data_IF_216447304129
#
_entry.id   IF_216447304129
#
_cell.length_a   1.000
_cell.length_b   1.000
_cell.length_c   1.000
_cell.angle_alpha   90.00
_cell.angle_beta   90.00
_cell.angle_gamma   90.00
#
_symmetry.space_group_name_H-M   'P 1'
#
loop_
_entity.id
_entity.type
_entity.pdbx_description
1 polymer ?
#
# COMPACT_ATOMS: atom_id res chain seq x y z
N UNK A 1 4.36 -27.38 -14.14
CA UNK A 1 3.77 -26.28 -13.93
C UNK A 1 4.73 -24.89 -13.62
N UNK A 2 4.57 -24.19 -14.73
CA UNK A 2 5.60 -23.20 -13.78
C UNK A 2 4.97 -22.15 -12.54
N UNK A 3 5.70 -22.30 -12.03
CA UNK A 3 5.25 -21.39 -10.54
C UNK A 3 5.03 -19.92 -11.36
N UNK A 4 3.74 -20.03 -10.96
CA UNK A 4 3.56 -18.00 -11.20
C UNK A 4 3.84 -17.13 -9.92
N UNK A 5 4.76 -16.09 -10.60
CA UNK A 5 5.16 -15.43 -9.48
C UNK A 5 4.60 -14.52 -8.95
N UNK A 6 3.71 -14.39 -8.02
CA UNK A 6 2.76 -13.88 -7.30
C UNK A 6 3.76 -12.79 -6.40
N UNK A 7 3.51 -11.83 -6.39
CA UNK A 7 3.35 -10.46 -4.81
C UNK A 7 2.78 -10.19 -4.25
N UNK A 8 2.54 -10.42 -3.17
CA UNK A 8 1.88 -9.64 -1.72
C UNK A 8 2.75 -8.69 -1.80
N UNK A 9 2.07 -7.24 -2.12
CA UNK A 9 2.70 -6.36 -1.16
C UNK A 9 1.26 -5.15 -0.33
N UNK A 10 2.29 -4.58 0.50
CA UNK A 10 1.65 -4.32 2.09
C UNK A 10 2.48 -2.84 2.17
N UNK A 11 2.07 -2.84 3.27
CA UNK A 11 2.36 -1.80 4.34
C UNK A 11 2.71 -2.71 5.12
N UNK A 12 3.96 -2.50 6.31
CA UNK A 12 4.79 -3.74 7.27
C UNK A 12 3.90 -3.58 8.60
N UNK A 13 3.45 -2.60 8.62
CA UNK A 13 2.40 -2.35 9.81
C UNK A 13 0.86 -3.38 9.92
N UNK A 14 1.11 -4.25 8.43
CA UNK A 14 -0.30 -4.98 8.53
C UNK A 14 0.10 -5.99 8.05
N UNK A 15 1.60 -6.59 8.62
CA UNK A 15 2.26 -7.82 8.09
C UNK A 15 1.28 -9.34 8.72
N UNK A 16 0.83 -9.16 9.87
CA UNK A 16 0.11 -9.88 10.01
C UNK A 16 -0.94 -10.90 9.16
N UNK A 17 -1.83 -9.50 8.68
CA UNK A 17 -2.22 -9.85 7.66
C UNK A 17 -2.18 -10.31 6.62
N UNK A 18 -0.97 -9.75 6.04
CA UNK A 18 -0.49 -10.50 4.57
C UNK A 18 0.22 -11.95 5.05
N UNK A 19 0.19 -12.25 5.96
CA UNK A 19 0.65 -13.45 6.34
C UNK A 19 -0.41 -14.61 6.65
N UNK A 20 -1.65 -13.82 7.06
CA UNK A 20 -2.93 -14.48 6.58
C UNK A 20 -3.18 -15.04 5.31
N UNK A 21 -3.43 -13.81 4.22
CA UNK A 21 -3.50 -14.29 3.42
C UNK A 21 -2.45 -15.39 2.87
N UNK A 22 -0.99 -15.01 2.53
CA UNK A 22 0.04 -15.88 2.02
C UNK A 22 -0.39 -17.36 2.72
N UNK A 23 -1.01 -17.64 3.58
CA UNK A 23 -1.22 -19.01 4.60
C UNK A 23 -2.32 -19.70 3.48
N UNK A 24 -3.23 -18.96 3.64
CA UNK A 24 -4.44 -19.28 2.57
C UNK A 24 -3.87 -19.80 1.62
N UNK A 25 -3.37 -18.76 0.93
CA UNK A 25 -2.70 -18.81 -0.47
C UNK A 25 -2.09 -20.34 -0.62
N UNK A 26 -1.28 -20.58 0.22
CA UNK A 26 0.41 -21.29 0.44
C UNK A 26 -0.71 -22.41 0.76
N UNK A 27 -1.85 -23.10 1.50
CA UNK A 27 -2.36 -24.15 1.74
C UNK A 27 -3.07 -24.80 0.21
N UNK A 28 -3.78 -23.60 -0.83
CA UNK A 28 -3.67 -23.73 -2.05
C UNK A 28 -2.54 -24.14 -3.23
N UNK A 29 -1.59 -24.16 -3.11
CA UNK A 29 0.04 -24.69 -3.67
C UNK A 29 0.30 -23.30 -4.13
N UNK A 30 -0.01 -22.32 -3.69
CA UNK A 30 1.06 -20.57 -4.04
C UNK A 30 1.86 -19.97 -2.88
N UNK A 31 3.29 -19.88 -3.25
CA UNK A 31 3.95 -19.26 -2.13
C UNK A 31 4.20 -17.71 -2.54
N UNK A 32 3.25 -16.91 -2.21
CA UNK A 32 3.30 -15.55 -2.72
C UNK A 32 4.70 -14.93 -2.15
N UNK A 33 5.49 -14.23 -2.88
CA UNK A 33 6.73 -13.27 -2.47
C UNK A 33 6.36 -12.11 -1.74
N UNK A 34 6.63 -12.01 -0.22
CA UNK A 34 6.34 -9.92 -0.23
C UNK A 34 7.47 -9.14 0.01
N UNK A 35 6.12 -8.25 -0.41
CA UNK A 35 6.77 -7.22 -0.51
C UNK A 35 6.16 -5.77 0.29
N UNK A 36 7.51 -5.37 0.84
CA UNK A 36 6.69 -4.27 2.04
C UNK A 36 7.24 -2.83 1.90
N UNK A 37 6.60 -1.83 2.27
CA UNK A 37 7.39 -0.09 2.54
C UNK A 37 7.22 -0.51 3.81
N UNK A 38 8.68 -0.08 4.44
CA UNK A 38 8.50 0.14 5.88
C UNK A 38 9.33 1.42 6.34
N UNK A 39 8.79 2.15 7.37
CA UNK A 39 9.79 3.47 7.38
C UNK A 39 10.68 3.07 8.40
N UNK A 40 10.89 2.27 9.09
CA UNK A 40 11.95 1.68 9.73
C UNK A 40 13.40 1.04 8.56
N UNK A 41 13.15 0.29 7.83
CA UNK A 41 13.77 0.25 6.91
C UNK A 41 14.33 1.03 5.95
N UNK A 42 16.04 0.85 5.59
CA UNK A 42 16.29 1.76 4.74
C UNK A 42 16.30 1.40 3.17
N UNK A 43 15.11 0.53 3.26
CA UNK A 43 14.66 -0.27 1.91
C UNK A 43 14.02 0.80 0.80
N UNK A 44 14.15 0.24 -0.63
CA UNK A 44 13.40 1.07 -1.57
C UNK A 44 12.03 0.91 -1.08
N UNK A 45 11.33 2.30 -1.62
CA UNK A 45 10.03 2.37 -1.26
C UNK A 45 9.02 1.00 -2.21
N UNK A 46 7.93 0.46 -1.78
CA UNK A 46 7.43 -0.55 -2.18
C UNK A 46 6.94 -0.74 -3.68
N UNK A 47 6.52 0.33 -4.39
CA UNK A 47 6.48 0.13 -5.77
C UNK A 47 7.95 0.51 -6.91
N UNK A 48 8.83 0.53 -6.12
CA UNK A 48 10.24 0.31 -6.77
C UNK A 48 10.56 -0.57 -6.77
N UNK A 49 10.22 -1.33 -5.23
CA UNK A 49 10.82 -2.94 -5.32
C UNK A 49 9.85 -3.42 -6.32
N UNK A 50 8.41 -3.44 -6.31
CA UNK A 50 7.80 -3.76 -7.33
C UNK A 50 8.16 -4.26 -8.99
N UNK A 51 8.78 -3.21 -8.78
CA UNK A 51 9.44 -2.77 -11.00
C UNK A 51 10.15 -3.58 -11.21
N UNK A 52 10.71 -4.49 -10.23
CA UNK A 52 11.77 -5.88 -10.80
C UNK A 52 10.52 -7.10 -10.70
N UNK A 53 9.40 -7.15 -10.42
CA UNK A 53 8.98 -8.37 -9.91
C UNK A 53 8.21 -8.70 -11.47
N UNK A 54 7.84 -10.01 -12.05
CA UNK A 54 7.10 -10.32 -12.96
C UNK A 54 5.86 -10.83 -12.95
N UNK A 55 4.50 -10.48 -12.72
CA UNK A 55 3.75 -11.35 -12.66
C UNK A 55 2.47 -10.74 -11.85
N UNK A 56 1.63 -11.80 -11.23
CA UNK A 56 0.23 -10.83 -10.90
C UNK A 56 0.66 -9.88 -9.20
N UNK A 57 0.10 -8.71 -9.05
CA UNK A 57 0.23 -8.35 -8.00
C UNK A 57 -1.02 -8.01 -7.04
N UNK A 58 -0.45 -9.50 -5.17
CA UNK A 58 -2.01 -8.63 -4.89
C UNK A 58 -1.64 -7.33 -3.87
N UNK A 59 -2.01 -6.29 -4.31
CA UNK A 59 -1.68 -5.00 -3.37
C UNK A 59 -2.82 -4.76 -2.08
N UNK A 60 -2.24 -4.97 -0.83
CA UNK A 60 -3.18 -5.19 0.04
C UNK A 60 -3.46 -2.97 0.83
N UNK A 61 -4.32 -3.00 0.87
CA UNK A 61 -5.21 -1.46 0.40
C UNK A 61 -5.42 -1.16 1.98
N UNK A 62 -4.72 -0.32 3.25
CA UNK A 62 -5.14 -0.42 4.24
C UNK A 62 -4.95 1.13 4.65
N UNK A 63 -5.54 1.78 5.83
CA UNK A 63 -4.97 3.04 6.33
C UNK A 63 -3.38 3.09 6.44
N UNK A 64 -3.40 2.51 6.64
CA UNK A 64 -1.52 2.56 7.04
C UNK A 64 -0.97 2.42 5.88
N UNK A 65 -1.34 1.36 4.71
CA UNK A 65 -0.32 2.17 3.58
C UNK A 65 -1.07 2.97 3.21
N UNK A 66 -2.33 3.78 2.97
CA UNK A 66 -2.33 5.23 2.58
C UNK A 66 -1.79 6.30 3.03
N UNK A 67 -1.18 5.95 4.55
CA UNK A 67 -0.72 6.74 5.33
C UNK A 67 0.69 6.43 5.29
N UNK A 68 1.21 5.98 4.63
CA UNK A 68 2.79 5.36 4.48
C UNK A 68 3.35 5.97 3.15
N UNK A 69 4.56 7.23 3.44
CA UNK A 69 5.14 7.67 2.50
C UNK A 69 6.02 6.02 1.58
N UNK A 70 6.32 5.19 2.31
CA UNK A 70 6.99 4.07 1.62
C UNK A 70 6.23 3.33 0.90
N UNK A 71 4.82 3.10 1.22
CA UNK A 71 3.96 2.51 -0.10
C UNK A 71 3.09 3.44 -1.04
N UNK A 72 2.83 4.83 -0.73
CA UNK A 72 2.58 5.80 -1.52
C UNK A 72 3.32 6.19 -2.34
N UNK A 73 5.02 6.37 -2.01
CA UNK A 73 5.77 6.59 -3.48
C UNK A 73 5.31 5.98 -4.87
N UNK A 74 5.45 6.95 -5.52
CA UNK A 74 5.15 5.90 -7.35
C UNK A 74 4.43 5.46 -7.41
N UNK A 75 3.24 5.17 -6.56
CA UNK A 75 2.10 4.28 -6.39
C UNK A 75 1.51 4.88 -7.83
N UNK A 76 0.89 6.05 -8.17
CA UNK A 76 0.16 6.48 -8.61
C UNK A 76 0.66 5.72 -10.55
N UNK A 77 1.85 6.64 -10.53
CA UNK A 77 2.58 5.86 -12.11
C UNK A 77 2.95 4.37 -12.03
N UNK A 78 2.90 3.76 -11.36
CA UNK A 78 2.68 2.33 -11.24
C UNK A 78 1.28 1.53 -11.39
N UNK A 79 -0.03 1.68 -10.45
CA UNK A 79 -0.95 1.94 -10.89
C UNK A 79 -1.34 1.88 -12.08
N UNK A 80 -1.20 2.82 -12.96
CA UNK A 80 -1.33 3.62 -14.67
C UNK A 80 -0.76 2.23 -15.64
N UNK A 81 0.52 2.01 -14.98
CA UNK A 81 0.82 1.13 -16.06
C UNK A 81 0.55 -0.17 -16.11
N UNK A 82 0.24 -0.63 -14.75
CA UNK A 82 0.52 -2.16 -14.13
C UNK A 82 -0.87 -2.42 -14.00
N UNK A 83 -2.32 -1.86 -14.47
CA UNK A 83 -3.09 -2.11 -14.24
C UNK A 83 -4.07 -3.85 -14.19
N UNK A 84 -3.72 -4.57 -15.46
CA UNK A 84 -4.03 -6.09 -15.60
C UNK A 84 -3.16 -6.92 -14.80
N UNK A 85 -2.02 -6.30 -14.04
CA UNK A 85 -1.54 -7.12 -13.16
C UNK A 85 -1.53 -6.77 -11.97
N UNK A 86 -2.29 -6.05 -11.05
CA UNK A 86 -2.59 -5.54 -10.00
C UNK A 86 -3.60 -6.08 -9.37
N UNK A 87 -4.28 -6.44 -8.33
CA UNK A 87 -5.68 -6.67 -7.75
C UNK A 87 -5.73 -5.90 -6.96
N UNK A 88 -6.28 -5.15 -6.48
CA UNK A 88 -6.42 -4.01 -4.85
C UNK A 88 -7.31 -5.13 -4.00
N UNK A 89 -6.54 -5.87 -2.74
CA UNK A 89 -7.14 -5.78 -1.80
C UNK A 89 -7.28 -5.42 -0.65
N UNK A 90 -9.08 -4.67 -0.06
CA UNK A 90 -9.06 -3.53 0.36
C UNK A 90 -9.14 -4.62 1.81
N UNK A 91 -8.46 -4.12 3.01
CA UNK A 91 -8.73 -4.32 4.39
C UNK A 91 -8.45 -3.08 5.13
N UNK A 92 -8.96 -3.27 6.89
CA UNK A 92 -8.57 -2.23 7.74
C UNK A 92 -7.11 -2.38 7.81
N UNK A 93 -7.04 -1.25 8.42
CA UNK A 93 -5.85 -0.93 9.12
C UNK A 93 -5.60 -0.96 10.78
N UNK A 94 -4.54 -0.95 11.04
CA UNK A 94 -4.55 -0.62 12.17
C UNK A 94 -3.90 0.73 13.03
N UNK A 95 -4.64 0.54 14.24
CA UNK A 95 -3.85 2.10 14.77
C UNK A 95 -3.51 1.23 16.21
N UNK A 96 -2.89 2.96 17.13
CA UNK A 96 -2.12 2.62 18.45
C UNK A 96 -2.52 3.25 18.89
N UNK A 97 -3.42 3.75 20.42
CA UNK A 97 -3.63 4.66 21.67
C UNK A 97 -2.60 4.44 21.82
N UNK A 98 -2.96 5.91 23.08
CA UNK A 98 -1.59 6.34 24.17
C UNK A 98 -1.43 5.50 24.74
N UNK A 99 -2.23 4.51 25.23
CA UNK A 99 -1.85 3.31 26.01
C UNK A 99 -1.16 2.02 25.51
N UNK A 100 -0.41 1.75 24.04
CA UNK A 100 0.06 0.85 23.39
C UNK A 100 -0.90 0.20 22.96
N UNK A 101 -2.31 0.28 22.77
CA UNK A 101 -3.33 -0.88 22.49
C UNK A 101 -3.65 -0.79 20.95
N UNK A 102 -3.65 -1.54 20.47
CA UNK A 102 -3.31 -2.18 19.12
C UNK A 102 -5.32 -1.96 18.46
N UNK A 103 -5.92 -1.13 17.50
CA UNK A 103 -7.43 -1.54 17.09
C UNK A 103 -7.30 -1.39 15.71
N UNK A 104 -8.57 -2.07 15.31
CA UNK A 104 -8.49 -1.50 13.70
C UNK A 104 -8.47 -0.31 13.15
N UNK A 105 -8.76 0.27 12.44
CA UNK A 105 -9.62 1.46 11.65
C UNK A 105 -9.86 1.30 9.86
N UNK A 106 -10.87 1.55 9.73
CA UNK A 106 -11.93 1.26 8.45
C UNK A 106 -11.03 1.82 6.99
N UNK A 107 -10.75 1.17 6.21
CA UNK A 107 -9.77 1.90 4.93
C UNK A 107 -10.54 2.59 4.08
N UNK A 108 -11.35 3.66 4.01
CA UNK A 108 -12.16 4.49 3.04
C UNK A 108 -11.33 5.28 1.76
N UNK A 109 -12.00 4.74 0.86
CA UNK A 109 -11.66 5.48 -0.29
C UNK A 109 -12.99 5.74 -1.22
N UNK A 110 -13.74 5.59 -1.01
CA UNK A 110 -15.31 4.88 -2.11
C UNK A 110 -15.65 6.37 -2.38
N UNK A 111 -16.01 7.28 -1.29
CA UNK A 111 -17.12 8.66 -1.52
C UNK A 111 -15.68 9.69 -1.40
N UNK A 112 -15.89 10.69 -1.80
CA UNK A 112 -15.32 12.00 -2.10
C UNK A 112 -14.76 12.55 -0.56
N UNK A 113 -15.49 12.30 0.29
CA UNK A 113 -15.44 12.75 1.73
C UNK A 113 -13.90 11.65 2.30
N UNK A 114 -14.06 10.80 2.01
CA UNK A 114 -13.34 9.87 2.39
C UNK A 114 -11.76 9.77 1.84
N UNK A 115 -11.80 10.27 0.59
CA UNK A 115 -10.39 10.38 0.18
C UNK A 115 -9.51 11.90 0.13
N UNK A 116 -10.94 12.51 0.81
CA UNK A 116 -10.51 14.24 1.26
C UNK A 116 -9.67 14.14 2.26
N UNK A 117 -9.91 13.36 3.60
CA UNK A 117 -8.89 12.79 4.79
C UNK A 117 -7.57 12.33 4.53
N UNK A 118 -7.08 11.31 3.15
CA UNK A 118 -5.94 11.38 2.74
C UNK A 118 -5.13 12.37 2.33
N UNK A 119 -5.92 13.26 1.30
CA UNK A 119 -5.55 14.54 1.09
C UNK A 119 -4.91 15.12 2.06
N UNK A 120 -5.58 16.08 2.74
CA UNK A 120 -5.70 16.38 4.04
C UNK A 120 -4.28 16.06 4.51
N UNK A 121 -4.41 14.53 5.12
CA UNK A 121 -2.98 13.61 5.93
C UNK A 121 -1.59 14.47 4.54
N UNK A 122 -1.85 14.18 3.67
CA UNK A 122 -0.30 14.20 2.93
C UNK A 122 -0.12 16.15 3.05
N UNK A 123 -0.89 16.33 2.39
CA UNK A 123 -1.08 18.47 2.85
C UNK A 123 -0.55 18.94 4.25
N UNK A 124 -0.71 17.87 5.41
CA UNK A 124 -0.06 18.96 6.37
C UNK A 124 1.52 18.06 6.70
N UNK A 125 1.40 16.71 6.35
CA UNK A 125 2.47 16.43 6.68
C UNK A 125 3.94 16.67 5.68
N UNK A 126 2.99 17.28 4.65
CA UNK A 126 4.08 18.07 3.59
C UNK A 126 4.39 19.71 4.40
N UNK A 127 3.38 20.58 4.75
CA UNK A 127 3.46 21.45 5.34
C UNK A 127 4.63 21.45 7.05
N UNK A 128 4.35 20.22 7.52
CA UNK A 128 5.08 20.00 8.40
C UNK A 128 6.47 19.91 8.33
N UNK A 129 6.80 19.00 7.10
CA UNK A 129 8.28 18.50 6.93
C UNK A 129 9.15 20.54 6.54
N UNK A 130 8.17 21.54 5.67
CA UNK A 130 8.68 23.02 5.63
C UNK A 130 8.70 23.27 6.65
N UNK A 131 8.29 23.14 7.57
CA UNK A 131 8.16 24.55 8.96
C UNK A 131 9.52 23.95 9.47
N UNK A 132 9.94 22.32 9.74
CA UNK A 132 10.89 21.93 10.56
C UNK A 132 12.34 21.64 9.76
N UNK A 133 12.05 21.55 8.28
CA UNK A 133 13.59 22.22 7.32
C UNK A 133 13.60 23.69 7.80
N UNK A 134 13.03 24.78 8.02
CA UNK A 134 13.46 26.13 8.45
C UNK A 134 13.81 26.13 9.58
N UNK A 135 13.45 25.92 10.81
CA UNK A 135 13.71 25.70 12.09
C UNK A 135 15.33 24.85 12.48
N UNK A 136 15.75 24.06 11.80
CA UNK A 136 16.60 22.96 11.95
C UNK A 136 17.48 23.44 11.01
N UNK A 137 17.99 24.29 10.35
CA UNK A 137 18.77 24.49 9.56
C UNK A 137 20.21 24.21 9.43
N UNK A 138 20.87 23.90 10.92
CA UNK A 138 22.09 23.49 11.44
C UNK A 138 22.08 21.92 11.96
N UNK A 139 21.29 21.41 11.97
CA UNK A 139 21.31 19.70 12.57
C UNK A 139 20.56 18.66 11.48
N UNK A 140 19.85 19.07 10.53
CA UNK A 140 19.62 18.13 9.76
C UNK A 140 20.90 17.51 9.04
N UNK A 141 20.63 15.92 8.70
CA UNK A 141 21.11 15.84 7.31
C UNK A 141 20.45 16.34 5.95
N UNK A 142 21.09 16.99 5.26
CA UNK A 142 20.26 17.97 4.47
C UNK A 142 19.86 17.26 3.19
N UNK A 143 20.61 16.03 3.02
CA UNK A 143 20.11 15.42 2.05
C UNK A 143 19.63 14.66 1.72
N UNK A 144 18.94 13.28 3.03
CA UNK A 144 18.26 12.50 3.38
C UNK A 144 16.64 13.07 3.61
N UNK A 145 17.23 14.38 4.36
CA UNK A 145 15.95 15.00 4.72
C UNK A 145 15.10 15.45 3.17
N UNK A 146 16.12 16.36 2.20
CA UNK A 146 15.50 16.99 0.92
C UNK A 146 14.65 16.03 -0.03
N UNK A 147 15.35 14.39 0.37
CA UNK A 147 14.74 13.66 -0.42
C UNK A 147 13.30 13.45 0.07
N UNK A 148 13.66 12.61 1.79
CA UNK A 148 12.38 12.64 2.13
C UNK A 148 10.97 13.58 1.92
N UNK A 149 11.50 15.09 2.16
CA UNK A 149 10.57 16.32 1.65
C UNK A 149 10.22 16.35 -0.14
N UNK A 150 11.03 15.90 -0.47
CA UNK A 150 10.79 15.37 -1.70
C UNK A 150 9.57 14.35 -2.68
N UNK A 151 9.68 13.01 -1.70
CA UNK A 151 9.18 12.10 -1.97
C UNK A 151 7.38 12.46 -0.65
N UNK A 152 7.66 13.14 0.21
CA UNK A 152 6.11 13.81 0.64
C UNK A 152 5.21 14.94 -0.27
N UNK A 153 6.26 15.90 -1.14
CA UNK A 153 5.66 16.23 -1.98
C UNK A 153 4.85 15.85 -3.06
N UNK A 154 5.50 15.03 -3.80
CA UNK A 154 4.94 14.39 -4.73
C UNK A 154 4.12 13.13 -4.61
N UNK A 155 3.96 12.54 -3.47
CA UNK A 155 2.71 12.61 -3.27
C UNK A 155 1.49 12.87 -2.48
N UNK A 156 1.66 14.18 -2.00
CA UNK A 156 0.68 15.10 -1.50
C UNK A 156 0.39 15.51 -3.08
N UNK A 157 0.88 15.65 -3.85
CA UNK A 157 0.29 15.80 -5.53
C UNK A 157 -0.38 14.98 -6.02
N UNK A 158 -0.12 13.46 -5.86
CA UNK A 158 -1.03 12.46 -6.77
C UNK A 158 -1.50 11.86 -5.79
N UNK A 159 -1.66 12.16 -4.50
CA UNK A 159 -2.91 11.10 -3.61
C UNK A 159 -3.61 10.96 -4.04
N UNK A 160 -4.74 12.41 -4.54
CA UNK A 160 -6.21 12.30 -5.06
C UNK A 160 -5.85 11.44 -6.57
N UNK A 161 -5.38 11.45 -7.06
CA UNK A 161 -5.05 10.57 -8.32
C UNK A 161 -4.92 8.84 -7.70
N UNK A 162 -3.78 8.80 -7.44
CA UNK A 162 -3.82 7.54 -6.83
C UNK A 162 -5.23 6.79 -6.27
N UNK A 163 -5.83 7.65 -5.44
CA UNK A 163 -7.07 7.23 -4.77
C UNK A 163 -8.08 6.96 -5.69
N UNK A 164 -8.27 7.65 -6.61
CA UNK A 164 -9.05 7.27 -7.62
C UNK A 164 -9.10 6.38 -8.78
N UNK A 165 -7.61 5.85 -8.96
CA UNK A 165 -7.23 4.40 -9.68
C UNK A 165 -7.69 3.55 -8.75
N UNK A 166 -7.46 3.68 -7.85
CA UNK A 166 -7.80 2.37 -7.00
C UNK A 166 -9.07 2.71 -6.67
N UNK A 167 -10.36 3.05 -6.48
CA UNK A 167 -11.57 3.26 -6.25
C UNK A 167 -12.01 2.73 -7.98
N UNK A 168 -11.53 3.26 -9.14
CA UNK A 168 -12.06 2.70 -10.49
C UNK A 168 -11.33 1.30 -10.64
N UNK A 169 -10.31 0.75 -9.85
CA UNK A 169 -10.16 -0.69 -10.70
C UNK A 169 -10.95 -1.54 -9.47
N UNK A 170 -10.92 -2.87 -10.06
CA UNK A 170 -11.73 -4.23 -9.69
C UNK A 170 -11.22 -4.55 -8.30
N UNK A 171 -11.39 -3.76 -7.41
CA UNK A 171 -10.84 -3.94 -5.76
C UNK A 171 -11.96 -4.81 -5.16
N UNK A 172 -11.31 -6.24 -4.46
CA UNK A 172 -12.14 -6.94 -3.58
C UNK A 172 -11.66 -6.52 -2.26
N UNK A 173 -12.49 -6.74 -0.99
CA UNK A 173 -12.88 -6.47 -0.13
C UNK A 173 -12.25 -7.87 0.79
N UNK A 174 -10.88 -7.28 1.63
CA UNK A 174 -10.40 -8.92 2.43
C UNK A 174 -12.00 -9.75 2.76
N UNK A 175 -12.95 -9.48 3.38
CA UNK A 175 -14.02 -9.96 3.72
C UNK A 175 -14.70 -10.79 2.83
N UNK A 176 -14.83 -9.89 1.32
CA UNK A 176 -15.16 -10.50 0.66
C UNK A 176 -14.58 -12.10 -0.49
N UNK A 177 -12.94 -12.07 0.23
CA UNK A 177 -12.70 -12.93 -0.13
C UNK A 177 -12.15 -14.44 1.14
N UNK A 178 -12.71 -13.73 2.21
CA UNK A 178 -13.05 -14.91 3.19
C UNK A 178 -14.01 -15.73 3.41
N UNK A 179 -14.70 -14.75 2.78
CA UNK A 179 -16.59 -15.55 2.71
C UNK A 179 -16.61 -16.61 1.15
N UNK A 180 -15.55 -16.03 -0.09
CA UNK A 180 -15.58 -16.56 -1.08
C UNK A 180 -14.64 -17.41 -1.26
N UNK A 181 -13.70 -18.03 0.00
CA UNK A 181 -12.78 -18.63 0.10
C UNK A 181 -11.69 -18.55 -1.13
N UNK A 182 -10.87 -16.99 -0.99
CA UNK A 182 -10.63 -16.43 -2.17
C UNK A 182 -10.53 -16.99 -3.86
N UNK A 183 -11.63 -17.37 -4.42
CA UNK A 183 -12.10 -17.29 -5.87
C UNK A 183 -11.45 -16.41 -6.58
N UNK A 184 -11.84 -15.24 -6.53
CA UNK A 184 -11.57 -13.98 -7.32
C UNK A 184 -9.90 -13.91 -7.50
N UNK A 185 -9.49 -14.51 -6.27
CA UNK A 185 -7.79 -14.76 -6.06
C UNK A 185 -7.57 -15.61 -7.22
N UNK A 186 -7.58 -16.97 -6.92
CA UNK A 186 -7.63 -17.92 -7.47
C UNK A 186 -7.84 -17.28 -9.36
N UNK A 187 -8.84 -16.77 -9.65
CA UNK A 187 -9.37 -16.89 -11.33
C UNK A 187 -8.08 -15.63 -11.54
N UNK A 188 -7.99 -14.52 -10.96
CA UNK A 188 -6.77 -13.68 -10.95
C UNK A 188 -5.87 -14.29 -11.52
N UNK A 189 -4.99 -15.21 -10.56
CA UNK A 189 -3.67 -15.44 -10.76
C UNK A 189 -4.08 -16.80 -12.25
N UNK A 190 -5.23 -16.99 -12.79
CA UNK A 190 -5.22 -17.88 -13.66
C UNK A 190 -5.41 -19.28 -13.38
N UNK A 191 -5.48 -19.64 -12.43
CA UNK A 191 -6.14 -20.98 -11.12
C UNK A 191 -7.46 -21.61 -11.56
N UNK A 192 -8.23 -20.10 -11.74
CA UNK A 192 -9.74 -20.73 -12.38
C UNK A 192 -10.04 -20.03 -13.74
N UNK A 193 -10.50 -20.81 -14.40
CA UNK A 193 -11.19 -20.42 -15.41
C UNK A 193 -12.30 -20.35 -15.54
N UNK A 194 -12.58 -18.63 -15.94
CA UNK A 194 -13.53 -18.41 -16.39
C UNK A 194 -15.01 -18.74 -17.25
#
# INVERSE_FOLDING_TARGET
MEQQHIALAYCIDNIQLAEQIAQELSSAGHAPQHYYGSKKSPDKPLFEQLRSHSGQILLLITDNFLRSSQCMAGGREFMQDNRDIVMPIVAEGIRQDESHNVYPVPTQFERISDIIQYINYWQDQYLDLRRQKRELEDEIDETTFNEHLRTVRAISGETSEFLRLLRNAEYVTLEELEESHYESVFRFIGDMKA
#
